data_IF_507860847198
#
_entry.id   IF_507860847198
#
_cell.length_a   1.000
_cell.length_b   1.000
_cell.length_c   1.000
_cell.angle_alpha   90.00
_cell.angle_beta   90.00
_cell.angle_gamma   90.00
#
_symmetry.space_group_name_H-M   'P 1'
#
loop_
_entity.id
_entity.type
_entity.pdbx_description
1 polymer ?
#
# COMPACT_ATOMS: atom_id res chain seq x y z
N UNK A 1 8.80 4.63 -27.09
CA UNK A 1 8.63 5.13 -25.58
C UNK A 1 9.62 4.86 -24.84
N UNK A 2 9.65 5.39 -23.87
CA UNK A 2 10.73 5.31 -22.63
C UNK A 2 9.98 4.33 -21.35
N UNK A 3 10.36 3.10 -21.33
CA UNK A 3 9.19 2.37 -19.88
C UNK A 3 9.98 3.23 -18.60
N UNK A 4 9.58 3.68 -18.02
CA UNK A 4 10.26 3.96 -16.25
C UNK A 4 9.67 2.96 -15.49
N UNK A 5 11.33 2.94 -14.67
CA UNK A 5 10.54 1.01 -14.03
C UNK A 5 11.64 1.42 -12.28
N UNK A 6 11.05 0.89 -11.31
CA UNK A 6 11.50 0.98 -10.10
C UNK A 6 11.82 -0.87 -9.96
N UNK A 7 12.80 -1.69 -9.33
CA UNK A 7 12.61 -2.36 -9.14
C UNK A 7 13.49 -3.06 -7.86
N UNK A 8 12.95 -3.89 -6.77
CA UNK A 8 13.61 -4.73 -5.92
C UNK A 8 14.67 -5.17 -6.65
N UNK A 9 16.35 -5.21 -5.43
CA UNK A 9 17.25 -6.11 -6.28
C UNK A 9 17.52 -6.68 -4.58
N UNK A 10 17.88 -8.03 -4.90
CA UNK A 10 18.72 -9.02 -3.99
C UNK A 10 20.14 -8.32 -3.94
N UNK A 11 20.31 -8.85 -1.96
CA UNK A 11 21.85 -7.95 -1.96
C UNK A 11 22.25 -9.01 -2.45
N UNK A 12 24.04 -8.77 -2.67
CA UNK A 12 24.87 -9.35 -3.31
C UNK A 12 26.57 -8.71 -2.71
N UNK A 13 27.34 -9.77 -2.23
CA UNK A 13 28.92 -9.38 -1.95
C UNK A 13 29.32 -7.72 -2.58
N UNK A 14 29.56 -7.56 -3.60
CA UNK A 14 29.61 -6.71 -4.32
C UNK A 14 29.09 -5.43 -3.73
N UNK A 15 27.43 -5.19 -4.33
CA UNK A 15 27.29 -4.24 -3.72
C UNK A 15 27.32 -4.11 -2.58
N UNK A 16 26.97 -4.73 -1.14
CA UNK A 16 27.25 -5.13 0.15
C UNK A 16 28.72 -3.92 0.54
N UNK A 17 29.82 -4.42 -0.45
CA UNK A 17 31.18 -3.91 -0.63
C UNK A 17 31.21 -2.41 -0.88
N UNK A 18 29.70 -1.98 -1.51
CA UNK A 18 29.91 -0.34 -2.23
C UNK A 18 29.26 0.24 -1.24
N UNK A 19 28.89 -0.10 -0.16
CA UNK A 19 27.78 0.62 0.48
C UNK A 19 28.63 0.76 2.23
N UNK A 20 29.37 -0.20 2.59
CA UNK A 20 30.57 -0.10 3.53
C UNK A 20 30.06 1.26 4.33
N UNK A 21 30.79 2.12 3.84
CA UNK A 21 30.93 3.64 4.46
C UNK A 21 29.57 3.96 4.70
N UNK A 22 28.17 4.00 3.96
CA UNK A 22 27.08 3.92 4.81
C UNK A 22 26.57 3.46 5.52
N UNK A 23 27.13 1.48 5.72
CA UNK A 23 26.70 1.16 6.66
C UNK A 23 27.44 1.75 8.01
N UNK A 24 28.91 1.78 7.94
CA UNK A 24 29.13 2.55 9.34
C UNK A 24 28.85 3.80 9.34
N UNK A 25 28.07 4.60 9.09
CA UNK A 25 27.59 5.83 9.35
C UNK A 25 26.40 5.37 10.35
N UNK A 26 25.69 4.46 9.51
CA UNK A 26 24.17 4.11 10.11
C UNK A 26 24.66 3.29 11.86
N UNK A 27 25.68 2.51 11.52
CA UNK A 27 25.68 2.16 12.80
C UNK A 27 26.38 3.35 13.56
N UNK A 28 27.27 4.26 13.62
CA UNK A 28 27.79 5.14 14.07
C UNK A 28 26.43 5.93 14.71
N UNK A 29 25.77 6.80 14.22
CA UNK A 29 24.04 7.46 14.40
C UNK A 29 23.35 6.32 15.13
N UNK A 30 23.73 4.74 15.43
CA UNK A 30 22.48 4.02 15.75
C UNK A 30 23.39 3.86 17.28
N UNK A 31 24.63 3.75 17.57
CA UNK A 31 25.31 3.85 18.51
C UNK A 31 24.73 5.45 19.37
N UNK A 32 25.13 6.29 18.76
CA UNK A 32 24.94 7.90 19.31
C UNK A 32 23.64 8.06 19.64
N UNK A 33 22.20 7.81 18.96
CA UNK A 33 21.02 8.00 19.27
C UNK A 33 20.38 6.51 20.52
N UNK A 34 20.74 5.69 20.37
CA UNK A 34 20.62 4.03 21.25
C UNK A 34 19.00 3.79 20.41
N UNK A 35 18.60 4.43 19.35
CA UNK A 35 17.37 3.81 18.23
C UNK A 35 17.80 2.31 17.96
N UNK A 36 16.69 1.41 17.84
CA UNK A 36 16.26 0.50 17.49
C UNK A 36 16.54 0.17 16.12
N UNK A 37 16.51 1.10 15.49
CA UNK A 37 17.57 1.23 14.01
C UNK A 37 17.86 2.19 13.35
N UNK A 38 18.91 2.46 12.51
CA UNK A 38 19.51 3.66 11.60
C UNK A 38 19.71 3.18 10.34
N UNK A 39 19.53 3.80 9.78
CA UNK A 39 19.23 3.77 8.26
C UNK A 39 20.41 4.84 7.18
N UNK A 40 21.14 4.84 6.06
CA UNK A 40 21.61 5.77 5.13
C UNK A 40 21.19 5.25 4.00
N UNK A 41 21.05 6.63 3.25
CA UNK A 41 20.53 6.01 1.51
C UNK A 41 22.15 6.62 1.06
N UNK A 42 21.97 5.95 0.36
CA UNK A 42 23.60 6.15 -1.22
C UNK A 42 23.18 5.40 -2.66
N UNK A 43 23.32 5.93 -3.45
CA UNK A 43 23.09 6.15 -4.92
C UNK A 43 24.30 5.62 -5.55
N UNK A 44 24.49 4.76 -6.37
CA UNK A 44 25.58 3.67 -7.01
C UNK A 44 25.08 3.84 -8.03
N UNK A 45 26.00 3.82 -9.43
CA UNK A 45 26.33 3.17 -10.53
C UNK A 45 26.76 1.76 -10.71
N UNK A 46 25.88 0.52 -10.44
CA UNK A 46 26.04 -0.57 -10.80
C UNK A 46 25.70 -1.20 -12.24
N UNK A 47 26.39 -2.67 -12.52
CA UNK A 47 26.50 -3.35 -13.97
C UNK A 47 26.81 -4.74 -13.03
N UNK A 48 25.93 -5.79 -13.38
CA UNK A 48 25.96 -7.24 -13.63
C UNK A 48 27.17 -7.87 -14.28
N UNK A 49 28.05 -8.54 -14.01
CA UNK A 49 29.33 -9.03 -14.74
C UNK A 49 28.96 -9.32 -15.87
N UNK A 50 27.21 -10.37 -16.06
CA UNK A 50 27.25 -11.13 -17.50
C UNK A 50 26.01 -10.16 -17.99
N UNK A 51 24.87 -10.39 -16.96
CA UNK A 51 23.27 -9.95 -17.63
C UNK A 51 22.98 -8.76 -17.89
N UNK A 52 23.66 -7.47 -17.21
CA UNK A 52 22.70 -6.22 -18.19
C UNK A 52 24.02 -5.49 -19.00
N UNK A 53 23.48 -5.13 -19.72
CA UNK A 53 24.09 -4.54 -21.32
C UNK A 53 25.18 -3.37 -21.10
N UNK A 54 24.61 -2.75 -19.61
CA UNK A 54 24.71 -1.36 -19.43
C UNK A 54 25.07 -1.53 -17.71
N UNK A 55 25.51 -0.17 -17.35
CA UNK A 55 25.29 0.14 -15.65
C UNK A 55 24.11 0.63 -15.45
N UNK A 56 23.25 0.70 -14.36
CA UNK A 56 22.11 1.15 -14.24
C UNK A 56 22.19 1.74 -12.70
N UNK A 57 21.80 3.07 -12.48
CA UNK A 57 21.07 3.52 -11.54
C UNK A 57 20.67 2.51 -10.16
N UNK A 58 21.32 2.58 -9.30
CA UNK A 58 21.09 1.77 -8.06
C UNK A 58 20.85 2.77 -6.67
N UNK A 59 19.96 2.57 -6.01
CA UNK A 59 19.85 3.05 -4.97
C UNK A 59 19.79 2.06 -3.61
N UNK A 60 20.67 2.10 -2.64
CA UNK A 60 20.83 1.31 -1.09
C UNK A 60 20.13 1.79 0.06
N UNK A 61 19.93 1.08 0.66
CA UNK A 61 19.18 1.38 1.82
C UNK A 61 20.30 0.67 2.74
N UNK A 62 21.20 1.18 3.35
CA UNK A 62 22.40 0.66 4.60
C UNK A 62 21.66 0.54 5.33
N UNK A 63 20.67 -0.06 6.06
CA UNK A 63 20.12 -0.19 7.46
C UNK A 63 20.60 -1.14 8.62
N UNK A 64 20.71 -0.64 9.75
CA UNK A 64 21.37 -1.38 10.89
C UNK A 64 20.23 -0.96 11.87
N UNK A 65 19.97 -2.64 12.41
CA UNK A 65 18.74 -3.49 13.17
C UNK A 65 20.01 -3.95 14.13
N UNK A 66 18.79 -4.18 15.47
CA UNK A 66 19.57 -4.75 16.90
C UNK A 66 20.17 -6.18 16.21
N UNK A 67 19.15 -6.61 14.96
CA UNK A 67 19.32 -8.21 14.73
C UNK A 67 20.64 -8.50 13.20
N UNK A 68 21.23 -6.84 13.78
CA UNK A 68 22.37 -6.74 12.30
C UNK A 68 22.31 -5.63 11.46
N UNK A 69 22.89 -6.27 10.01
CA UNK A 69 23.03 -5.35 9.09
C UNK A 69 21.84 -5.70 8.03
N UNK A 70 20.96 -4.87 7.83
CA UNK A 70 19.75 -5.23 6.84
C UNK A 70 19.97 -4.03 5.35
N UNK A 71 20.95 -4.54 4.40
CA UNK A 71 20.90 -3.47 3.17
C UNK A 71 19.75 -4.24 2.53
N UNK A 72 19.24 -2.66 1.96
CA UNK A 72 18.42 -3.20 0.70
C UNK A 72 18.77 -2.41 -0.59
N UNK A 73 18.65 -3.06 -1.60
CA UNK A 73 18.45 -2.25 -2.91
C UNK A 73 17.11 -2.04 -3.62
N UNK A 74 17.29 -1.13 -4.71
CA UNK A 74 16.20 -0.99 -6.11
C UNK A 74 17.37 -0.44 -7.38
N UNK A 75 16.86 -1.11 -8.16
CA UNK A 75 17.70 -0.59 -9.57
C UNK A 75 16.32 0.36 -9.97
N UNK A 76 16.80 1.26 -10.78
CA UNK A 76 15.52 2.10 -11.69
C UNK A 76 16.20 3.05 -12.85
N UNK A 77 15.66 3.53 -13.37
CA UNK A 77 16.06 4.04 -14.78
C UNK A 77 14.97 5.62 -14.60
N UNK A 78 14.58 6.23 -13.06
CA UNK A 78 13.92 7.40 -13.25
C UNK A 78 14.88 8.17 -13.16
N UNK A 79 14.88 9.59 -13.18
CA UNK A 79 15.58 10.51 -13.70
C UNK A 79 15.62 11.18 -11.89
N UNK A 80 16.57 11.29 -11.35
CA UNK A 80 16.94 11.89 -9.96
C UNK A 80 16.00 13.57 -9.77
N UNK A 81 15.60 14.37 -10.63
CA UNK A 81 15.69 15.61 -10.63
C UNK A 81 13.78 15.56 -10.96
N UNK A 82 13.09 14.46 -11.52
CA UNK A 82 11.71 14.42 -11.84
C UNK A 82 11.85 14.91 -13.23
N UNK A 83 10.68 14.36 -13.81
CA UNK A 83 10.33 14.64 -15.21
C UNK A 83 10.16 16.08 -16.18
N UNK A 84 10.03 17.18 -14.79
CA UNK A 84 9.86 18.37 -15.54
C UNK A 84 10.59 19.59 -14.95
N UNK A 85 11.95 19.46 -13.92
CA UNK A 85 12.38 19.98 -13.66
C UNK A 85 12.02 20.19 -12.29
N UNK A 86 10.89 20.34 -11.61
CA UNK A 86 10.11 21.18 -11.15
C UNK A 86 10.34 20.75 -9.35
N UNK A 87 11.01 19.52 -9.05
CA UNK A 87 11.77 19.35 -7.93
C UNK A 87 12.84 18.53 -8.29
N UNK A 88 14.26 18.91 -7.87
CA UNK A 88 15.76 18.50 -8.04
C UNK A 88 15.79 17.24 -7.43
N UNK A 89 14.72 16.83 -6.41
CA UNK A 89 14.89 15.59 -5.74
C UNK A 89 13.65 14.86 -5.62
N UNK A 90 12.70 14.98 -6.09
CA UNK A 90 11.70 14.01 -6.64
C UNK A 90 12.11 12.65 -6.30
N UNK A 91 13.02 12.07 -7.05
CA UNK A 91 13.46 10.80 -6.89
C UNK A 91 15.10 10.44 -6.53
N UNK A 92 14.59 11.64 -5.46
CA UNK A 92 16.05 11.52 -4.68
C UNK A 92 16.54 10.16 -4.41
N UNK A 93 17.25 9.88 -3.70
CA UNK A 93 17.75 8.19 -2.91
C UNK A 93 16.47 7.70 -1.94
N UNK A 94 16.44 8.80 -0.75
CA UNK A 94 15.68 8.68 0.64
C UNK A 94 14.08 8.84 -0.08
N UNK A 95 13.98 10.04 -1.04
CA UNK A 95 12.25 9.87 -1.52
C UNK A 95 11.88 8.50 -2.19
N UNK A 96 12.52 8.62 -2.89
CA UNK A 96 12.78 6.86 -4.04
C UNK A 96 12.26 5.80 -3.54
N UNK A 97 13.08 5.51 -2.53
CA UNK A 97 13.02 4.60 -1.57
C UNK A 97 11.68 4.19 -0.64
N UNK A 98 11.77 5.24 -0.29
CA UNK A 98 10.60 5.54 0.71
C UNK A 98 9.09 5.94 0.52
N UNK A 99 9.01 6.48 -0.25
CA UNK A 99 7.66 7.54 -1.06
C UNK A 99 7.19 6.59 -1.86
N UNK A 100 8.35 5.99 -2.74
CA UNK A 100 7.59 5.64 -4.16
C UNK A 100 8.16 4.39 -4.43
N UNK A 101 8.83 3.45 -3.69
CA UNK A 101 9.47 2.20 -3.49
C UNK A 101 8.26 1.40 -2.62
N UNK A 102 8.62 1.44 -1.34
CA UNK A 102 7.86 1.38 -0.61
C UNK A 102 6.06 1.29 -0.28
N UNK A 103 5.83 2.44 -1.35
CA UNK A 103 4.44 2.58 -1.58
C UNK A 103 3.72 1.44 -2.21
N UNK A 104 4.58 0.40 -3.19
CA UNK A 104 4.23 -0.89 -3.28
C UNK A 104 4.05 -1.68 -2.19
N UNK A 105 4.16 -1.18 -0.91
CA UNK A 105 3.66 -2.29 -0.38
C UNK A 105 2.00 -2.09 0.05
N UNK A 106 1.45 -0.89 -0.08
CA UNK A 106 0.10 -0.76 0.39
C UNK A 106 -1.06 -1.56 -0.57
N UNK A 107 -0.09 -1.54 -1.87
CA UNK A 107 -1.09 -2.51 -3.35
C UNK A 107 -0.99 -3.98 -2.38
N UNK A 108 0.20 -4.43 -1.86
CA UNK A 108 0.05 -5.91 -0.88
C UNK A 108 -0.76 -5.84 -0.38
N UNK A 109 -1.04 -4.84 0.66
CA UNK A 109 -1.99 -4.71 1.91
C UNK A 109 -3.28 -4.89 1.91
N UNK A 110 -3.83 -4.03 -0.09
CA UNK A 110 -4.85 -3.50 -0.37
C UNK A 110 -5.38 -5.43 -0.82
N UNK A 111 -4.08 -6.03 -1.88
CA UNK A 111 -4.96 -7.29 -1.85
C UNK A 111 -5.32 -8.43 -1.01
N UNK A 112 -4.61 -8.58 -0.13
CA UNK A 112 -4.72 -9.05 0.76
C UNK A 112 -5.81 -8.96 1.71
N UNK A 113 -6.73 -7.38 1.30
CA UNK A 113 -7.93 -7.43 2.26
C UNK A 113 -9.25 -7.77 1.23
N UNK A 114 -8.32 -7.87 -0.55
CA UNK A 114 -9.59 -8.29 -1.05
C UNK A 114 -9.83 -10.11 -0.93
N UNK A 115 -8.39 -10.76 -0.55
CA UNK A 115 -8.46 -12.25 -0.66
C UNK A 115 -9.16 -12.36 0.74
N UNK A 116 -8.33 -11.65 1.74
CA UNK A 116 -9.21 -12.36 3.29
C UNK A 116 -10.08 -11.58 3.62
N UNK A 117 -10.69 -10.48 3.73
CA UNK A 117 -11.82 -9.46 3.81
C UNK A 117 -13.03 -10.19 2.97
N UNK A 118 -12.73 -10.18 1.59
CA UNK A 118 -13.88 -10.29 0.51
C UNK A 118 -13.70 -12.10 -0.46
N UNK A 119 -12.94 -13.09 0.07
CA UNK A 119 -12.50 -13.78 -0.47
C UNK A 119 -12.64 -13.54 -1.73
N UNK A 120 -11.85 -13.04 -2.62
CA UNK A 120 -11.54 -12.72 -4.03
C UNK A 120 -11.43 -14.32 -4.93
N UNK A 121 -10.01 -15.03 -3.87
CA UNK A 121 -9.31 -15.96 -4.67
C UNK A 121 -10.51 -16.97 -4.68
N UNK A 122 -11.52 -17.09 -3.89
CA UNK A 122 -12.52 -18.23 -3.99
C UNK A 122 -13.38 -18.58 -5.33
N UNK A 123 -12.83 -19.75 -5.82
CA UNK A 123 -13.28 -20.54 -6.99
C UNK A 123 -13.93 -21.30 -6.59
N UNK A 124 -15.29 -20.89 -7.16
CA UNK A 124 -16.83 -21.40 -6.80
C UNK A 124 -17.13 -22.55 -7.74
N UNK A 125 -16.61 -22.56 -8.97
CA UNK A 125 -17.57 -22.93 -10.57
C UNK A 125 -15.98 -23.16 -11.00
N UNK A 126 -16.31 -24.59 -11.89
CA UNK A 126 -15.26 -24.95 -12.89
C UNK A 126 -15.12 -23.81 -14.28
N UNK A 127 -16.19 -23.21 -14.26
CA UNK A 127 -16.00 -22.14 -15.54
C UNK A 127 -15.04 -20.67 -15.45
N UNK A 128 -14.34 -20.78 -16.16
CA UNK A 128 -13.58 -19.42 -16.08
C UNK A 128 -14.19 -18.13 -15.82
N UNK A 129 -15.08 -18.01 -16.82
CA UNK A 129 -15.74 -16.36 -17.34
C UNK A 129 -16.87 -16.72 -16.05
N UNK A 130 -17.40 -17.47 -15.13
CA UNK A 130 -17.84 -16.94 -14.12
C UNK A 130 -17.25 -16.79 -12.59
N UNK A 131 -15.81 -17.49 -12.32
CA UNK A 131 -14.46 -17.48 -11.66
C UNK A 131 -14.36 -15.62 -11.67
N UNK A 132 -14.42 -15.17 -12.81
CA UNK A 132 -13.57 -13.67 -13.13
C UNK A 132 -14.70 -13.14 -12.79
N UNK A 133 -15.78 -13.14 -13.30
CA UNK A 133 -17.08 -12.03 -12.79
C UNK A 133 -17.06 -12.32 -11.55
N UNK A 134 -16.60 -13.21 -10.66
CA UNK A 134 -16.95 -13.12 -9.09
C UNK A 134 -15.91 -12.43 -8.37
N UNK A 135 -14.43 -12.26 -9.25
CA UNK A 135 -12.81 -11.44 -8.83
C UNK A 135 -13.76 -10.35 -9.02
N UNK A 136 -14.82 -9.60 -10.22
CA UNK A 136 -15.03 -8.59 -10.60
C UNK A 136 -15.98 -8.09 -9.37
N UNK A 137 -16.68 -8.47 -9.14
CA UNK A 137 -17.56 -8.26 -7.81
C UNK A 137 -16.87 -7.95 -6.81
N UNK A 138 -16.07 -9.22 -6.42
CA UNK A 138 -15.05 -8.69 -5.17
C UNK A 138 -14.32 -7.49 -5.49
N UNK A 139 -13.88 -7.25 -6.46
CA UNK A 139 -13.18 -5.94 -6.76
C UNK A 139 -13.59 -4.48 -6.44
N UNK A 140 -15.11 -4.64 -7.17
CA UNK A 140 -15.99 -3.81 -7.03
C UNK A 140 -16.38 -3.42 -5.29
N UNK A 141 -16.96 -4.86 -4.84
CA UNK A 141 -17.35 -4.48 -3.51
C UNK A 141 -15.93 -3.73 -2.52
N UNK A 142 -14.42 -4.01 -3.05
CA UNK A 142 -13.47 -3.61 -2.38
C UNK A 142 -13.39 -2.13 -2.60
N UNK A 143 -13.68 -1.32 -3.79
CA UNK A 143 -13.65 -0.08 -4.04
C UNK A 143 -14.48 1.09 -3.35
N UNK A 144 -16.03 0.14 -3.19
CA UNK A 144 -17.07 0.29 -2.34
C UNK A 144 -16.65 0.71 -1.04
N UNK A 145 -15.95 -0.48 -0.50
CA UNK A 145 -15.37 -0.15 1.16
C UNK A 145 -14.10 0.65 0.86
N UNK A 146 -13.63 0.64 -0.04
CA UNK A 146 -12.20 1.77 0.09
C UNK A 146 -12.85 3.28 0.28
N UNK A 147 -14.22 3.63 -0.39
CA UNK A 147 -14.59 5.18 -0.81
C UNK A 147 -15.38 4.88 0.57
N UNK A 148 -15.77 4.00 1.48
CA UNK A 148 -16.77 4.32 2.57
C UNK A 148 -15.79 5.00 3.35
N UNK A 149 -14.14 4.00 3.86
CA UNK A 149 -13.27 4.83 4.51
C UNK A 149 -13.00 6.09 3.81
N UNK A 150 -12.41 6.24 2.88
CA UNK A 150 -11.76 7.83 2.56
C UNK A 150 -13.37 8.67 2.69
N UNK A 151 -14.13 8.32 2.58
CA UNK A 151 -14.71 9.48 2.20
C UNK A 151 -16.23 9.59 3.39
N UNK A 152 -16.74 8.08 3.90
CA UNK A 152 -17.61 8.00 4.75
C UNK A 152 -16.93 8.28 6.40
N UNK A 153 -16.10 7.64 6.54
CA UNK A 153 -15.12 7.14 7.79
C UNK A 153 -14.21 8.37 8.26
N UNK A 154 -13.56 9.35 7.27
CA UNK A 154 -12.82 9.86 7.51
C UNK A 154 -12.89 10.96 8.76
N UNK A 155 -11.92 11.16 9.31
CA UNK A 155 -11.17 11.40 10.61
C UNK A 155 -11.96 10.81 11.90
N UNK A 156 -12.25 9.56 11.87
CA UNK A 156 -13.33 9.14 12.87
C UNK A 156 -12.14 7.68 13.12
N UNK A 157 -12.46 7.14 14.55
CA UNK A 157 -11.70 5.64 14.67
C UNK A 157 -11.85 4.36 13.65
N UNK A 158 -12.59 4.56 12.57
CA UNK A 158 -12.51 3.79 11.60
C UNK A 158 -11.90 4.37 10.45
N UNK A 159 -11.04 5.45 10.76
CA UNK A 159 -10.54 6.11 8.90
C UNK A 159 -9.75 5.16 8.49
N UNK A 160 -8.87 4.16 9.44
CA UNK A 160 -7.85 3.46 9.07
C UNK A 160 -8.06 1.70 9.12
N UNK A 161 -9.14 1.69 8.70
CA UNK A 161 -10.03 -0.16 8.86
C UNK A 161 -9.76 -0.63 8.07
N UNK A 162 -9.31 -1.78 7.99
CA UNK A 162 -9.91 -2.82 6.89
C UNK A 162 -10.52 -2.76 6.32
N UNK A 163 -11.29 -3.74 5.22
CA UNK A 163 -12.65 -4.20 4.55
C UNK A 163 -13.15 -4.15 5.48
N UNK A 164 -12.65 -5.70 6.18
CA UNK A 164 -13.32 -6.77 7.19
C UNK A 164 -13.71 -6.27 8.32
N UNK A 165 -13.13 -4.90 8.45
CA UNK A 165 -13.95 -4.14 9.96
C UNK A 165 -14.62 -3.32 9.21
N UNK A 166 -14.67 -2.65 8.45
CA UNK A 166 -15.96 -1.65 7.95
C UNK A 166 -17.11 -2.76 7.81
N UNK A 167 -16.78 -3.25 6.83
CA UNK A 167 -17.93 -4.91 6.45
C UNK A 167 -18.86 -5.39 7.91
N UNK A 168 -17.78 -5.95 9.31
CA UNK A 168 -18.26 -6.29 10.67
C UNK A 168 -18.83 -5.30 11.51
N UNK A 169 -18.01 -4.05 11.88
CA UNK A 169 -18.74 -2.93 12.40
C UNK A 169 -19.66 -1.79 11.90
N UNK A 170 -19.74 -1.85 10.69
CA UNK A 170 -20.78 -0.49 10.15
C UNK A 170 -21.62 -1.42 8.97
N UNK A 171 -21.33 -1.99 8.46
CA UNK A 171 -22.42 -2.98 7.41
C UNK A 171 -23.05 -4.33 8.00
N UNK A 172 -22.84 -4.98 9.04
CA UNK A 172 -23.04 -6.14 9.49
C UNK A 172 -23.96 -5.65 10.83
N UNK A 173 -25.38 -4.81 10.01
CA UNK A 173 -26.06 -4.52 10.41
C UNK A 173 -28.16 -5.51 10.35
N UNK A 174 -28.55 -6.08 11.59
CA UNK A 174 -29.88 -6.71 11.36
C UNK A 174 -30.81 -5.64 10.88
N UNK A 175 -31.63 -5.92 9.96
CA UNK A 175 -32.71 -5.12 9.43
C UNK A 175 -33.77 -5.46 8.79
N UNK A 176 -35.20 -4.91 9.10
CA UNK A 176 -36.11 -5.89 8.78
C UNK A 176 -36.46 -4.92 7.20
N UNK A 177 -36.41 -5.92 6.08
CA UNK A 177 -37.16 -5.38 5.12
C UNK A 177 -38.36 -5.68 4.36
N UNK A 178 -39.01 -4.43 4.11
CA UNK A 178 -40.43 -4.29 3.32
C UNK A 178 -40.77 -3.47 2.05
N UNK A 179 -40.72 -4.74 1.07
CA UNK A 179 -41.25 -3.94 -0.26
C UNK A 179 -42.37 -4.19 -0.65
N UNK A 180 -42.53 -2.22 -1.01
CA UNK A 180 -43.99 -2.57 -1.48
C UNK A 180 -43.59 -1.68 -3.17
N UNK A 181 -44.67 -1.72 -3.81
CA UNK A 181 -45.17 -1.67 -5.46
C UNK A 181 -43.87 -0.30 -5.73
N UNK A 182 -43.73 0.81 -4.74
CA UNK A 182 -42.98 1.54 -5.29
C UNK A 182 -41.65 2.00 -3.96
N UNK A 183 -41.47 1.60 -2.86
CA UNK A 183 -40.57 1.79 -1.99
C UNK A 183 -40.10 0.21 -1.68
N UNK A 184 -38.39 0.37 -1.49
CA UNK A 184 -38.45 -0.50 0.25
C UNK A 184 -37.71 0.46 0.82
N UNK A 185 -38.69 -0.39 2.39
CA UNK A 185 -38.13 0.05 3.23
C UNK A 185 -37.24 -1.23 4.19
N UNK A 186 -36.10 -0.19 4.63
CA UNK A 186 -35.52 -1.14 5.27
C UNK A 186 -34.77 -0.18 6.97
N UNK A 187 -35.39 -1.25 7.62
CA UNK A 187 -35.97 -0.85 9.27
C UNK A 187 -34.50 -1.53 10.15
N UNK A 188 -33.43 -0.48 10.17
CA UNK A 188 -32.44 -1.58 10.95
C UNK A 188 -32.52 -1.38 12.38
N UNK A 189 -31.67 -2.58 13.65
CA UNK A 189 -31.90 -2.09 14.95
C UNK A 189 -31.65 -1.24 15.54
N UNK A 190 -32.27 -0.94 16.48
CA UNK A 190 -32.00 0.45 17.12
C UNK A 190 -30.89 0.02 18.22
N UNK A 191 -30.66 -0.83 18.81
CA UNK A 191 -29.42 -1.47 19.46
C UNK A 191 -28.42 -1.79 18.84
N UNK A 192 -28.57 -1.22 17.34
CA UNK A 192 -26.83 -1.30 16.83
C UNK A 192 -26.06 -0.20 17.78
N UNK A 193 -24.94 -0.89 17.65
CA UNK A 193 -23.71 0.39 18.76
C UNK A 193 -23.17 0.83 17.51
N UNK A 194 -22.92 0.77 16.12
CA UNK A 194 -22.30 1.48 15.13
C UNK A 194 -23.05 2.85 14.58
N UNK A 195 -24.30 2.98 14.94
CA UNK A 195 -25.59 3.63 14.34
C UNK A 195 -24.83 5.00 14.01
N UNK A 196 -24.71 5.85 15.01
CA UNK A 196 -24.18 7.22 14.46
C UNK A 196 -22.69 7.22 13.66
N UNK A 197 -21.94 5.96 13.55
CA UNK A 197 -20.81 6.12 12.29
C UNK A 197 -21.68 5.50 11.13
N UNK A 198 -22.70 4.64 10.93
CA UNK A 198 -23.34 4.44 10.17
C UNK A 198 -24.15 5.68 9.09
N UNK A 199 -24.53 6.56 10.25
CA UNK A 199 -25.64 7.59 10.13
C UNK A 199 -24.73 8.58 9.29
N UNK A 200 -23.02 8.87 9.99
CA UNK A 200 -22.40 9.85 9.28
C UNK A 200 -22.04 9.59 8.31
N UNK A 201 -21.62 7.95 7.93
CA UNK A 201 -21.38 7.66 6.73
C UNK A 201 -22.12 7.77 5.72
N UNK A 202 -23.46 7.60 5.90
CA UNK A 202 -24.80 7.77 5.02
C UNK A 202 -25.21 9.55 4.55
N UNK A 203 -24.76 10.35 5.00
CA UNK A 203 -24.64 11.68 5.38
C UNK A 203 -23.60 12.28 4.38
N UNK A 204 -22.67 12.07 4.65
CA UNK A 204 -21.33 11.94 3.71
C UNK A 204 -21.16 11.36 2.54
N UNK A 205 -21.99 10.48 2.83
CA UNK A 205 -22.27 9.97 0.64
C UNK A 205 -23.25 10.61 0.37
N UNK A 206 -24.28 11.26 0.62
CA UNK A 206 -25.45 12.30 0.42
C UNK A 206 -24.79 13.21 -0.49
N UNK A 207 -23.62 13.94 0.88
CA UNK A 207 -23.42 15.01 0.38
C UNK A 207 -22.36 15.25 -0.56
N UNK A 208 -21.57 14.07 -1.13
CA UNK A 208 -20.94 13.86 -1.94
C UNK A 208 -21.36 13.97 -3.74
N UNK A 209 -22.52 13.39 -3.66
CA UNK A 209 -23.37 12.94 -4.98
C UNK A 209 -24.34 14.09 -5.05
N UNK A 210 -24.73 14.86 -4.43
CA UNK A 210 -25.28 16.11 -4.36
C UNK A 210 -24.39 17.37 -4.62
#
# INVERSE_FOLDING_TARGET
>A
PVVYYCLGMGPNSRLVAMIQDALATARGRRCLTGAPSAREFKELEYQTRTSWSRSRRVVAKAEVMSGGDNPRFIVTNLPQAGFRGEDRERFGAARLYEDFYCARGNMENQLKQQVLDLQADRMSTHYLASNQLRLWFATLAYLLLDRMRTLGLRGTALAQATAGTIRTRVLKVAAQVRVSVRRVYVQMSSAFVGQELFRLCARRFTAAFT
#
